data_IF_739867015561
#
_entry.id   IF_739867015561
#
_cell.length_a   1.000
_cell.length_b   1.000
_cell.length_c   1.000
_cell.angle_alpha   90.00
_cell.angle_beta   90.00
_cell.angle_gamma   90.00
#
_symmetry.space_group_name_H-M   'P 1'
#
loop_
_entity.id
_entity.type
_entity.pdbx_description
1 polymer ?
#
# COMPACT_ATOMS: atom_id res chain seq x y z
N UNK A 1 -11.97 4.80 -17.72
CA UNK A 1 -12.71 6.13 -16.63
C UNK A 1 -12.12 6.59 -15.87
N UNK A 2 -11.89 7.86 -16.03
CA UNK A 2 -10.92 8.49 -15.03
C UNK A 2 -11.93 9.21 -13.87
N UNK A 3 -10.81 10.14 -12.98
CA UNK A 3 -12.44 10.90 -12.19
C UNK A 3 -12.32 12.27 -12.93
N UNK A 4 -11.74 12.90 -14.08
CA UNK A 4 -12.26 13.70 -14.27
C UNK A 4 -13.45 13.13 -15.30
N UNK A 5 -13.48 11.97 -16.04
CA UNK A 5 -14.68 11.61 -16.75
C UNK A 5 -16.06 11.70 -15.48
N UNK A 6 -15.58 11.31 -14.60
CA UNK A 6 -16.84 11.39 -13.37
C UNK A 6 -17.04 12.68 -13.27
N UNK A 7 -16.24 13.21 -12.89
CA UNK A 7 -16.61 14.79 -12.74
C UNK A 7 -17.56 15.77 -13.65
N UNK A 8 -17.06 15.02 -15.27
CA UNK A 8 -17.49 15.53 -15.96
C UNK A 8 -19.36 15.23 -16.10
N UNK A 9 -19.20 14.21 -15.99
CA UNK A 9 -20.75 13.63 -16.18
C UNK A 9 -21.38 13.93 -15.11
N UNK A 10 -20.80 14.49 -13.60
CA UNK A 10 -21.21 14.89 -12.40
C UNK A 10 -21.66 16.58 -12.68
N UNK A 11 -20.94 17.24 -13.53
CA UNK A 11 -21.28 18.97 -13.57
C UNK A 11 -20.76 19.12 -12.25
N UNK A 12 -19.35 18.69 -11.96
CA UNK A 12 -18.89 19.10 -10.95
C UNK A 12 -17.24 19.15 -11.00
N UNK A 13 -16.48 19.51 -10.12
CA UNK A 13 -15.37 19.55 -10.35
C UNK A 13 -14.47 18.61 -9.85
N UNK A 14 -13.11 17.93 -10.39
CA UNK A 14 -12.78 16.82 -9.99
C UNK A 14 -12.40 16.85 -8.74
N UNK A 15 -11.95 18.02 -8.19
CA UNK A 15 -11.56 17.94 -6.37
C UNK A 15 -13.04 17.90 -5.61
N UNK A 16 -13.93 18.01 -6.22
CA UNK A 16 -15.34 17.85 -5.37
C UNK A 16 -15.55 16.38 -5.78
N UNK A 17 -15.34 15.59 -7.14
CA UNK A 17 -15.14 13.94 -7.18
C UNK A 17 -14.51 13.23 -5.78
N UNK A 18 -13.26 13.97 -5.42
CA UNK A 18 -12.33 13.41 -4.82
C UNK A 18 -12.33 13.62 -3.48
N UNK A 19 -13.21 14.07 -3.39
CA UNK A 19 -14.15 14.71 -1.55
C UNK A 19 -14.93 14.05 -1.30
N UNK A 20 -15.57 13.12 -2.68
CA UNK A 20 -16.57 12.54 -2.11
C UNK A 20 -16.18 11.39 -2.22
N UNK A 21 -15.01 10.59 -2.83
CA UNK A 21 -14.53 9.43 -2.42
C UNK A 21 -13.79 9.26 -0.97
N UNK A 22 -12.57 10.27 -0.89
CA UNK A 22 -12.74 10.01 0.29
C UNK A 22 -12.94 10.70 1.92
N UNK A 23 -14.06 10.28 1.36
CA UNK A 23 -15.46 10.92 2.78
C UNK A 23 -15.52 12.06 3.00
N UNK A 24 -14.88 13.11 2.54
CA UNK A 24 -14.61 14.10 3.28
C UNK A 24 -15.85 15.52 3.23
N UNK A 25 -16.04 15.66 4.32
CA UNK A 25 -16.86 16.91 5.17
C UNK A 25 -17.04 18.13 3.60
N UNK A 26 -18.06 18.96 3.75
CA UNK A 26 -18.12 20.22 2.86
C UNK A 26 -18.33 19.88 1.35
N UNK A 27 -18.83 18.80 0.58
CA UNK A 27 -20.16 18.56 -0.43
C UNK A 27 -21.42 18.33 -0.21
N UNK A 28 -21.66 19.14 -0.72
CA UNK A 28 -23.35 19.29 -0.66
C UNK A 28 -23.94 17.79 -1.53
N UNK A 29 -24.86 17.62 0.01
CA UNK A 29 -24.94 15.96 -0.53
C UNK A 29 -26.06 15.75 -1.29
N UNK A 30 -26.60 16.61 -2.57
CA UNK A 30 -27.67 16.15 -3.35
C UNK A 30 -25.85 15.79 -4.75
N UNK A 31 -24.99 16.57 -4.59
CA UNK A 31 -23.26 15.93 -5.71
C UNK A 31 -22.76 14.73 -5.17
N UNK A 32 -22.82 14.44 -3.78
CA UNK A 32 -22.45 13.45 -3.14
C UNK A 32 -22.97 12.14 -3.59
N UNK A 33 -24.52 11.79 -3.57
CA UNK A 33 -25.47 10.81 -3.72
C UNK A 33 -25.51 10.60 -5.67
N UNK A 34 -25.20 11.76 -6.15
CA UNK A 34 -24.72 11.68 -8.00
C UNK A 34 -23.34 11.16 -7.79
N UNK A 35 -22.59 12.04 -7.57
CA UNK A 35 -21.11 11.03 -7.56
C UNK A 35 -20.96 9.89 -7.25
N UNK A 36 -21.49 9.61 -5.61
CA UNK A 36 -21.81 8.25 -5.86
C UNK A 36 -22.28 6.99 -6.39
N UNK A 37 -23.53 7.56 -7.65
CA UNK A 37 -23.87 6.68 -8.08
C UNK A 37 -23.37 6.31 -9.51
N UNK A 38 -22.39 7.50 -10.01
CA UNK A 38 -21.84 7.04 -11.13
C UNK A 38 -20.48 6.46 -10.67
N UNK A 39 -20.22 6.77 -9.36
CA UNK A 39 -18.63 5.61 -9.14
C UNK A 39 -19.29 4.04 -9.14
N UNK A 40 -20.65 4.24 -8.85
CA UNK A 40 -20.76 2.58 -8.42
C UNK A 40 -21.21 2.36 -10.15
N UNK A 41 -21.81 2.91 -11.08
CA UNK A 41 -22.67 2.77 -12.38
C UNK A 41 -21.09 2.12 -12.86
N UNK A 42 -20.22 2.59 -12.73
CA UNK A 42 -18.87 2.79 -13.70
C UNK A 42 -17.67 1.64 -12.71
N UNK A 43 -18.02 1.33 -11.77
CA UNK A 43 -17.11 0.08 -10.79
C UNK A 43 -15.88 1.01 -11.03
N UNK A 44 -16.11 2.42 -10.44
CA UNK A 44 -14.68 3.34 -10.57
C UNK A 44 -13.79 2.44 -9.10
N UNK A 45 -13.04 2.20 -9.40
CA UNK A 45 -11.94 1.86 -8.42
C UNK A 45 -10.65 3.50 -8.23
N UNK A 46 -10.47 3.96 -7.28
CA UNK A 46 -9.57 5.10 -7.02
C UNK A 46 -8.13 4.13 -7.31
N UNK A 47 -7.61 5.29 -7.71
CA UNK A 47 -5.52 4.95 -8.30
C UNK A 47 -5.23 4.98 -6.82
N UNK A 48 -4.89 4.03 -6.71
CA UNK A 48 -4.13 3.89 -5.14
C UNK A 48 -2.62 4.73 -5.26
N UNK A 49 -2.03 4.61 -6.41
CA UNK A 49 -0.82 5.58 -7.13
C UNK A 49 -0.91 6.90 -6.95
N UNK A 50 -2.28 7.24 -7.26
CA UNK A 50 -2.57 8.92 -7.50
C UNK A 50 -2.63 9.35 -6.28
N UNK A 51 -3.32 8.57 -5.09
CA UNK A 51 -4.13 8.47 -4.06
C UNK A 51 -1.89 9.01 -3.09
N UNK A 52 -1.45 8.10 -3.04
CA UNK A 52 -0.35 8.22 -2.68
C UNK A 52 0.68 9.62 -2.99
N UNK A 53 0.56 9.69 -4.47
CA UNK A 53 1.14 11.34 -4.52
C UNK A 53 1.20 12.36 -3.72
N UNK A 54 -0.51 12.28 -3.46
CA UNK A 54 -1.30 13.58 -3.05
C UNK A 54 -1.02 13.50 -1.59
N UNK A 55 -1.49 11.96 -1.00
CA UNK A 55 -1.16 11.81 1.12
C UNK A 55 0.13 11.90 1.47
N UNK A 56 1.43 11.50 0.41
CA UNK A 56 2.65 11.26 0.57
C UNK A 56 2.55 9.99 1.53
N UNK A 57 1.66 9.47 1.32
CA UNK A 57 1.35 7.83 2.16
C UNK A 57 0.66 6.89 1.21
N UNK A 58 1.68 5.60 0.98
CA UNK A 58 1.21 4.68 0.15
C UNK A 58 0.77 3.51 0.39
N UNK A 59 0.63 3.53 2.33
CA UNK A 59 -0.47 2.63 2.64
C UNK A 59 0.40 0.79 2.35
N UNK A 60 1.58 0.68 2.19
CA UNK A 60 2.30 -0.28 1.70
C UNK A 60 2.61 -0.50 2.98
N UNK A 61 3.18 -2.01 3.17
CA UNK A 61 4.17 -2.40 4.45
C UNK A 61 4.35 -3.58 3.78
N UNK A 62 5.66 -3.53 3.78
CA UNK A 62 6.64 -5.08 2.99
C UNK A 62 6.77 -6.01 4.19
N UNK A 63 6.49 -7.58 3.76
CA UNK A 63 6.70 -8.20 4.81
C UNK A 63 7.53 -9.41 4.06
N UNK A 64 8.91 -9.50 4.51
CA UNK A 64 10.06 -10.43 4.12
C UNK A 64 10.55 -11.21 4.82
N UNK A 65 9.97 -12.92 4.08
CA UNK A 65 10.11 -14.09 4.97
C UNK A 65 11.13 -15.17 4.08
N UNK A 66 11.96 -15.35 4.97
CA UNK A 66 13.54 -16.41 4.40
C UNK A 66 12.76 -17.65 3.73
N UNK A 67 11.78 -18.05 4.09
CA UNK A 67 10.78 -19.90 3.03
C UNK A 67 9.84 -19.39 3.86
N UNK A 68 8.58 -19.06 2.83
CA UNK A 68 7.41 -19.67 2.68
C UNK A 68 6.52 -20.54 3.00
N UNK A 69 6.99 -21.19 2.87
CA UNK A 69 6.92 -23.07 3.28
C UNK A 69 7.14 -22.78 4.58
N UNK A 70 7.91 -22.53 5.51
CA UNK A 70 7.87 -22.56 6.93
C UNK A 70 6.83 -21.87 7.64
N UNK A 71 5.96 -22.84 8.13
CA UNK A 71 4.34 -22.37 8.80
C UNK A 71 4.76 -21.91 9.72
N UNK A 72 6.00 -21.71 10.61
CA UNK A 72 5.81 -20.35 11.58
C UNK A 72 6.15 -18.91 10.88
N UNK A 73 6.65 -18.79 9.97
CA UNK A 73 6.95 -17.67 9.22
C UNK A 73 5.34 -17.04 8.79
N UNK A 74 5.02 -18.12 8.26
CA UNK A 74 3.59 -18.16 7.06
C UNK A 74 2.12 -17.55 8.42
N UNK A 75 2.04 -18.12 9.51
CA UNK A 75 1.71 -17.65 10.31
C UNK A 75 1.75 -16.59 10.96
N UNK A 76 2.99 -16.11 11.30
CA UNK A 76 3.19 -14.81 12.00
C UNK A 76 3.05 -13.83 10.86
N UNK A 77 3.01 -14.25 9.24
CA UNK A 77 3.15 -13.13 8.47
C UNK A 77 1.46 -12.96 8.04
N UNK A 78 0.66 -14.35 8.15
CA UNK A 78 -0.94 -14.12 8.26
C UNK A 78 -1.23 -13.01 9.35
N UNK A 79 -1.36 -13.17 10.65
CA UNK A 79 -1.51 -12.48 11.88
C UNK A 79 -1.13 -10.88 11.23
N UNK A 80 0.28 -10.97 11.17
CA UNK A 80 0.71 -9.09 10.93
C UNK A 80 -0.65 -8.35 9.56
N UNK A 81 -0.40 -9.30 8.61
CA UNK A 81 -1.40 -8.94 7.45
C UNK A 81 -2.77 -8.66 7.74
N UNK A 82 -3.48 -9.31 8.48
CA UNK A 82 -4.89 -9.36 9.44
C UNK A 82 -4.53 -8.09 10.05
N UNK A 83 -3.82 -7.86 10.81
CA UNK A 83 -3.99 -6.28 11.13
C UNK A 83 -4.09 -5.21 10.71
N UNK A 84 -2.57 -5.16 9.90
CA UNK A 84 -2.54 -4.28 8.58
C UNK A 84 -3.43 -3.95 7.81
N UNK A 85 -4.53 -5.00 7.30
CA UNK A 85 -5.63 -4.90 6.49
C UNK A 85 -6.82 -4.09 7.22
N UNK A 86 -6.96 -4.34 8.69
CA UNK A 86 -7.83 -3.94 9.08
C UNK A 86 -7.45 -2.67 9.64
N UNK A 87 -6.18 -2.01 9.28
CA UNK A 87 -5.65 -0.64 9.29
C UNK A 87 -5.75 0.41 8.30
N UNK A 88 -6.10 -0.47 7.01
CA UNK A 88 -6.51 -0.06 5.56
C UNK A 88 -4.97 -0.25 5.04
N UNK A 89 -4.17 -1.10 5.13
CA UNK A 89 -2.71 -1.38 4.97
C UNK A 89 -2.76 -2.28 3.56
N UNK A 90 -2.28 -2.17 2.85
CA UNK A 90 -1.78 -3.49 1.40
C UNK A 90 -0.48 -4.16 1.95
N UNK A 91 -0.41 -5.50 2.64
CA UNK A 91 0.94 -6.01 2.78
C UNK A 91 1.69 -6.61 0.97
N UNK A 92 2.70 -6.44 0.97
CA UNK A 92 3.57 -6.96 -0.16
C UNK A 92 4.89 -7.90 0.54
N UNK A 93 4.27 -9.20 0.26
CA UNK A 93 4.81 -9.92 0.50
C UNK A 93 6.20 -11.03 0.20
N UNK A 94 7.51 -11.16 0.37
CA UNK A 94 8.43 -11.26 -0.50
C UNK A 94 9.38 -12.37 -0.16
N UNK A 95 9.21 -13.47 -0.79
CA UNK A 95 10.01 -14.66 0.06
C UNK A 95 11.85 -14.88 -0.58
N UNK A 96 12.38 -14.38 0.31
CA UNK A 96 13.73 -13.89 0.04
C UNK A 96 14.87 -14.98 -0.36
N UNK A 97 14.36 -16.56 0.35
CA UNK A 97 15.56 -17.47 0.14
C UNK A 97 16.66 -16.99 1.55
N UNK A 98 17.38 -18.28 1.36
CA UNK A 98 18.60 -18.37 2.52
C UNK A 98 19.81 -17.37 2.44
N UNK A 99 20.08 -16.97 1.31
CA UNK A 99 21.21 -15.89 0.58
C UNK A 99 20.96 -14.48 0.74
N UNK A 100 22.20 -13.72 1.45
CA UNK A 100 22.40 -12.49 1.87
C UNK A 100 21.89 -11.38 0.19
N UNK A 101 22.36 -11.74 -0.36
CA UNK A 101 22.41 -11.27 -1.71
C UNK A 101 20.76 -11.01 -2.20
N UNK A 102 20.19 -11.90 -2.38
CA UNK A 102 18.56 -12.02 -2.32
C UNK A 102 17.73 -11.24 -1.21
N UNK A 103 18.23 -11.14 -0.08
CA UNK A 103 16.98 -10.48 1.13
C UNK A 103 18.00 -9.30 0.76
N UNK A 104 18.76 -8.89 0.16
CA UNK A 104 19.19 -6.93 0.01
C UNK A 104 18.56 -6.61 -1.02
N UNK A 105 18.49 -7.64 -2.28
CA UNK A 105 17.73 -7.50 -3.00
C UNK A 105 16.04 -7.12 -3.06
N UNK A 106 15.31 -7.86 -1.81
CA UNK A 106 14.17 -7.97 -1.50
C UNK A 106 14.14 -6.83 -0.72
N UNK A 107 14.79 -6.05 0.30
CA UNK A 107 14.80 -4.02 0.77
C UNK A 107 15.21 -3.44 -0.04
N UNK A 108 15.39 -3.61 -1.46
CA UNK A 108 15.78 -2.52 -2.55
C UNK A 108 14.34 -2.73 -3.20
N UNK A 109 13.62 -3.78 -3.37
CA UNK A 109 12.51 -3.82 -3.84
C UNK A 109 11.29 -2.84 -3.21
N UNK A 110 11.54 -3.35 -1.85
CA UNK A 110 10.53 -2.70 -0.99
C UNK A 110 10.82 -0.98 -1.55
N UNK A 111 11.98 -0.26 -1.08
CA UNK A 111 11.95 1.02 -1.71
C UNK A 111 11.99 1.04 -2.80
N UNK A 112 11.57 0.80 -3.76
CA UNK A 112 11.02 0.85 -5.06
C UNK A 112 10.00 1.17 -5.32
N UNK A 113 8.77 0.24 -3.98
CA UNK A 113 7.55 -0.02 -4.12
C UNK A 113 7.39 1.36 -2.73
N UNK A 114 7.95 2.08 -2.73
CA UNK A 114 7.16 3.04 -1.71
C UNK A 114 6.67 2.80 -0.47
N UNK A 115 7.12 1.10 0.36
CA UNK A 115 6.86 1.00 1.21
C UNK A 115 6.90 1.88 2.72
N UNK A 116 5.97 2.14 3.46
CA UNK A 116 6.18 2.72 4.82
C UNK A 116 6.55 2.24 5.89
N UNK A 117 7.34 0.66 5.86
CA UNK A 117 7.69 0.04 7.05
C UNK A 117 7.90 -1.13 5.98
N UNK A 118 8.75 -1.99 6.49
CA UNK A 118 8.96 -3.46 6.32
C UNK A 118 9.49 -4.18 7.95
N UNK A 119 8.35 -5.35 7.76
CA UNK A 119 8.46 -6.54 9.03
C UNK A 119 9.58 -7.51 8.02
N UNK A 120 10.31 -8.00 9.00
CA UNK A 120 11.07 -9.00 8.59
C UNK A 120 11.10 -10.46 9.44
N UNK A 121 10.64 -11.58 9.07
CA UNK A 121 10.19 -12.89 9.68
C UNK A 121 11.43 -13.48 9.43
N UNK A 122 12.33 -13.94 10.79
CA UNK A 122 13.04 -15.22 10.43
C UNK A 122 14.60 -14.71 11.13
N UNK A 123 15.22 -15.61 11.89
CA UNK A 123 16.41 -15.00 12.78
C UNK A 123 17.29 -15.01 11.26
N UNK A 124 17.09 -15.29 10.14
CA UNK A 124 18.68 -15.37 8.66
C UNK A 124 18.48 -13.90 8.45
N UNK A 125 17.73 -13.08 8.74
CA UNK A 125 17.62 -11.32 8.30
C UNK A 125 18.54 -10.80 9.65
N UNK A 126 19.14 -11.02 10.56
CA UNK A 126 20.15 -10.98 11.70
C UNK A 126 21.58 -10.88 11.25
N UNK A 127 22.06 -10.35 9.90
CA UNK A 127 23.27 -10.38 9.44
C UNK A 127 23.51 -8.83 9.35
N UNK A 128 24.93 -8.15 9.08
CA UNK A 128 25.72 -7.51 8.50
C UNK A 128 24.87 -6.73 7.26
N UNK A 129 25.48 -7.50 6.65
CA UNK A 129 24.59 -7.48 4.93
C UNK A 129 23.45 -6.99 4.82
N UNK A 130 22.19 -7.51 5.82
CA UNK A 130 21.00 -7.04 5.53
C UNK A 130 20.63 -5.54 6.72
N UNK A 131 21.19 -5.34 7.52
CA UNK A 131 21.57 -4.20 8.17
C UNK A 131 21.98 -3.12 7.41
N UNK A 132 23.19 -3.06 6.61
CA UNK A 132 23.48 -2.16 5.69
C UNK A 132 22.41 -1.78 4.67
N UNK A 133 21.60 -3.05 3.99
CA UNK A 133 20.66 -2.46 3.22
C UNK A 133 19.37 -1.97 3.66
N UNK A 134 19.19 -2.12 4.91
CA UNK A 134 18.15 -1.30 5.29
C UNK A 134 18.62 0.33 5.74
N UNK A 135 19.73 0.58 6.27
CA UNK A 135 20.27 1.89 6.29
C UNK A 135 20.07 2.43 5.21
N UNK A 136 20.67 2.02 3.70
CA UNK A 136 20.65 2.38 2.64
C UNK A 136 19.23 2.89 1.77
N UNK A 137 18.88 1.84 2.05
CA UNK A 137 17.60 1.11 1.12
C UNK A 137 15.96 2.19 2.43
N UNK A 138 15.99 1.78 3.43
CA UNK A 138 14.91 1.97 4.28
C UNK A 138 15.14 2.86 5.27
N UNK A 139 15.91 3.69 5.62
CA UNK A 139 16.79 4.77 6.77
C UNK A 139 15.21 6.00 6.50
N UNK A 140 14.73 6.04 5.42
CA UNK A 140 13.32 7.48 5.24
C UNK A 140 12.32 6.66 5.79
N UNK A 141 12.26 4.93 5.76
CA UNK A 141 10.79 4.83 6.41
C UNK A 141 10.49 4.91 8.00
#
# INVERSE_FOLDING_TARGET
MTIYDIAKEAGVSASSVSRVINNKTGVNPEVRKKVQKLLKKYHYTPDAAARGLVSQSSRIIGILIADIRNIHHTDGAYYIERKLAALNYCCVILNTGDDDESRAQAISILEQRRVEGAVLIGSSFQTESVAQAIKRHLSKV
#
